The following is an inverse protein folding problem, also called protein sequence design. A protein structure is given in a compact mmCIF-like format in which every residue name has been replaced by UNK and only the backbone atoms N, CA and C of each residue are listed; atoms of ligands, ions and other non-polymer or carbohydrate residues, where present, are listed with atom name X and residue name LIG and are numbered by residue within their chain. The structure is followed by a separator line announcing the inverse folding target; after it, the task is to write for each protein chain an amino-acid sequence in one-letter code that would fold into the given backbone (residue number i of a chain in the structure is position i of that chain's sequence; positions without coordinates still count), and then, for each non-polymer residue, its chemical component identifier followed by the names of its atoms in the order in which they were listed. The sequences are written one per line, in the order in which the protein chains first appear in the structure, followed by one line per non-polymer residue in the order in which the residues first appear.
data_IF_110394170828
#
_entry.id   IF_110394170828
#
_cell.length_a   1.000
_cell.length_b   1.000
_cell.length_c   1.000
_cell.angle_alpha   90.00
_cell.angle_beta   90.00
_cell.angle_gamma   90.00
#
_symmetry.space_group_name_H-M   'P 1'
#
loop_
_entity.id
_entity.type
_entity.pdbx_description
1 polymer ?
#
# COMPACT_ATOMS: atom_id res chain seq x y z
N UNK A 1 3.69 -16.64 -6.55
CA UNK A 1 4.75 -18.20 -6.70
C UNK A 1 4.53 -18.40 -7.69
N UNK A 2 3.78 -18.89 -8.74
CA UNK A 2 3.96 -19.37 -10.30
C UNK A 2 4.85 -18.43 -10.95
N UNK A 3 4.99 -16.89 -10.87
CA UNK A 3 6.34 -16.67 -11.49
C UNK A 3 7.67 -16.59 -10.96
N UNK A 4 7.43 -16.65 -10.21
CA UNK A 4 9.09 -16.76 -9.76
C UNK A 4 10.21 -17.96 -9.64
N UNK A 5 11.05 -18.01 -9.59
CA UNK A 5 11.80 -19.12 -10.19
C UNK A 5 12.15 -19.87 -8.73
N UNK A 6 11.97 -21.21 -9.01
CA UNK A 6 11.45 -21.94 -7.98
C UNK A 6 12.82 -22.34 -7.27
N UNK A 7 13.89 -22.24 -7.91
CA UNK A 7 14.94 -22.13 -6.83
C UNK A 7 15.31 -21.40 -5.66
N UNK A 8 14.24 -19.97 -6.04
CA UNK A 8 14.24 -19.37 -4.84
C UNK A 8 13.02 -19.08 -3.90
N UNK A 9 12.42 -20.33 -4.02
CA UNK A 9 10.70 -20.11 -3.09
C UNK A 9 11.60 -21.29 -1.85
N UNK A 10 12.50 -21.42 -1.33
CA UNK A 10 12.86 -21.91 -0.34
C UNK A 10 12.93 -20.70 0.39
N UNK A 11 14.17 -19.89 -0.05
CA UNK A 11 14.73 -18.19 0.67
C UNK A 11 13.81 -17.30 0.62
N UNK A 12 12.61 -16.97 -0.39
CA UNK A 12 11.42 -16.43 0.02
C UNK A 12 10.28 -16.89 1.39
N UNK A 13 10.26 -18.21 1.10
CA UNK A 13 9.16 -18.87 2.59
C UNK A 13 9.80 -19.02 3.95
N UNK A 14 10.98 -18.62 3.66
CA UNK A 14 11.79 -18.88 5.12
C UNK A 14 11.14 -17.90 6.21
N UNK A 15 10.79 -18.35 7.23
CA UNK A 15 10.24 -17.61 8.22
C UNK A 15 10.85 -16.81 8.91
N UNK A 16 12.16 -16.91 9.26
CA UNK A 16 12.84 -15.95 10.12
C UNK A 16 12.87 -14.72 9.57
N UNK A 17 13.16 -14.67 7.42
CA UNK A 17 13.59 -13.90 7.18
C UNK A 17 12.10 -13.10 6.76
N UNK A 18 10.87 -13.60 6.73
CA UNK A 18 9.61 -12.97 6.94
C UNK A 18 9.79 -11.64 7.93
N UNK A 19 10.22 -12.58 9.23
CA UNK A 19 9.86 -11.67 10.12
C UNK A 19 10.90 -10.50 10.33
N UNK A 20 12.34 -10.49 9.44
CA UNK A 20 13.08 -9.71 9.25
C UNK A 20 12.37 -8.20 8.10
N UNK A 21 11.23 -8.90 7.74
CA UNK A 21 10.51 -7.97 6.40
C UNK A 21 9.15 -7.58 7.37
N UNK A 22 9.14 -7.97 8.55
CA UNK A 22 8.30 -7.26 9.30
C UNK A 22 8.84 -5.61 9.20
N UNK A 23 8.69 -4.58 8.85
CA UNK A 23 9.63 -3.13 9.10
C UNK A 23 9.32 -2.49 10.24
N UNK A 24 8.27 -2.86 11.56
CA UNK A 24 7.91 -2.58 12.25
C UNK A 24 7.55 -3.72 13.06
N UNK A 25 8.33 -3.96 14.14
CA UNK A 25 7.39 -4.48 15.49
C UNK A 25 5.97 -4.51 15.87
N UNK A 26 5.48 -3.43 15.48
CA UNK A 26 3.90 -3.09 15.40
C UNK A 26 3.41 -3.46 14.01
N UNK A 27 2.88 -4.69 14.05
CA UNK A 27 2.27 -5.06 13.04
C UNK A 27 0.91 -3.92 12.59
N UNK A 28 0.89 -3.79 10.79
CA UNK A 28 -0.49 -3.25 10.92
C UNK A 28 -1.61 -3.54 11.37
N UNK A 29 -2.74 -3.03 12.17
CA UNK A 29 -3.64 -3.12 12.70
C UNK A 29 -4.77 -3.57 11.29
N UNK A 30 -4.31 -3.30 10.33
CA UNK A 30 -5.70 -3.08 9.07
C UNK A 30 -5.05 -3.88 8.01
N UNK A 31 -3.84 -4.55 7.87
CA UNK A 31 -3.48 -5.26 6.90
C UNK A 31 -2.89 -6.67 7.23
N UNK A 32 -3.56 -7.77 6.14
CA UNK A 32 -2.81 -9.03 6.65
C UNK A 32 -2.29 -9.49 5.67
N UNK A 33 -0.93 -10.03 6.41
CA UNK A 33 -0.08 -10.06 5.82
C UNK A 33 -0.20 -11.74 4.77
N UNK A 34 0.28 -11.82 3.44
CA UNK A 34 -0.08 -12.55 2.59
C UNK A 34 0.62 -13.42 3.05
N UNK A 35 -0.26 -14.61 1.93
CA UNK A 35 0.15 -15.99 2.10
C UNK A 35 1.48 -16.55 0.93
N UNK A 36 2.36 -16.74 2.14
CA UNK A 36 4.10 -16.85 1.37
C UNK A 36 3.89 -18.37 0.32
N UNK A 37 3.08 -19.20 0.63
CA UNK A 37 2.89 -19.83 -0.33
C UNK A 37 2.37 -19.57 -2.05
N UNK A 38 1.18 -18.43 -1.60
CA UNK A 38 0.64 -18.27 -3.10
C UNK A 38 1.88 -16.89 -3.81
N UNK A 39 2.03 -15.74 -2.83
CA UNK A 39 3.06 -14.52 -2.85
C UNK A 39 4.00 -14.35 -3.11
N UNK A 40 5.08 -13.87 -3.48
CA UNK A 40 6.13 -13.67 -3.43
C UNK A 40 6.74 -12.76 -2.11
N UNK A 41 7.27 -13.21 -1.30
CA UNK A 41 7.43 -12.58 -0.27
C UNK A 41 9.14 -11.50 -0.21
N UNK A 42 9.19 -11.27 -1.32
CA UNK A 42 10.57 -10.08 -1.87
C UNK A 42 10.00 -8.89 -1.24
N UNK A 43 11.01 -7.73 -0.32
CA UNK A 43 10.64 -6.95 -0.18
C UNK A 43 9.74 -6.02 -1.00
N UNK A 44 10.06 -5.80 -2.67
CA UNK A 44 9.23 -5.11 -3.16
C UNK A 44 7.16 -5.75 -3.55
N UNK A 45 7.44 -7.08 -3.30
CA UNK A 45 6.14 -7.64 -3.40
C UNK A 45 5.01 -7.61 -2.29
N UNK A 46 6.24 -7.63 -0.94
CA UNK A 46 5.45 -6.98 0.62
C UNK A 46 4.96 -5.81 0.34
N UNK A 47 5.67 -4.93 -0.17
CA UNK A 47 5.50 -3.28 -0.29
C UNK A 47 4.21 -3.04 -1.18
N UNK A 48 4.02 -4.00 -2.06
CA UNK A 48 2.88 -3.89 -2.81
C UNK A 48 1.53 -4.55 -2.67
N UNK A 49 1.82 -5.83 -1.90
CA UNK A 49 0.64 -6.15 -0.85
C UNK A 49 0.13 -5.27 -0.28
N UNK A 50 0.98 -4.63 0.62
CA UNK A 50 0.72 -3.50 1.73
C UNK A 50 -0.33 -2.47 1.04
N UNK A 51 0.68 -2.13 -0.11
CA UNK A 51 -0.14 -0.75 -0.76
C UNK A 51 -1.86 -1.17 -1.05
N UNK A 52 -1.60 -2.26 -1.78
CA UNK A 52 -3.11 -2.87 -1.96
C UNK A 52 -3.90 -2.66 -1.05
N UNK A 53 -3.52 -3.71 0.03
CA UNK A 53 -4.62 -3.76 1.13
C UNK A 53 -5.04 -2.19 1.70
N UNK A 54 -4.14 -1.41 1.87
CA UNK A 54 -4.48 -0.11 2.03
C UNK A 54 -5.23 0.76 1.19
N UNK A 55 -5.02 0.53 -0.48
CA UNK A 55 -6.01 1.31 -1.20
C UNK A 55 -7.12 0.36 -0.96
N UNK A 56 -7.22 -0.53 -0.88
CA UNK A 56 -8.91 -1.26 -0.44
C UNK A 56 -9.60 -0.35 1.20
N UNK A 57 -8.39 -1.21 1.94
CA UNK A 57 -8.86 -0.34 3.08
C UNK A 57 -9.65 1.06 3.10
N UNK A 58 -8.67 2.24 2.86
CA UNK A 58 -8.88 3.21 2.68
C UNK A 58 -10.33 3.47 1.67
N UNK A 59 -10.50 3.01 0.70
CA UNK A 59 -11.78 3.19 0.24
C UNK A 59 -12.62 2.73 0.73
N UNK A 60 -12.81 2.20 1.68
CA UNK A 60 -13.96 1.38 2.81
C UNK A 60 -14.23 2.61 3.50
N UNK A 61 -13.38 3.33 4.32
CA UNK A 61 -13.30 4.18 4.90
C UNK A 61 -13.97 5.78 4.52
N UNK A 62 -13.76 5.82 3.30
CA UNK A 62 -14.05 7.06 2.73
C UNK A 62 -15.47 7.28 2.97
N UNK A 63 -16.70 6.74 3.21
CA UNK A 63 -18.05 7.55 3.77
C UNK A 63 -17.62 8.22 4.79
N UNK A 64 -17.16 7.38 5.78
CA UNK A 64 -17.13 8.40 7.19
C UNK A 64 -15.95 9.14 6.79
N UNK A 65 -15.17 9.20 6.20
CA UNK A 65 -14.31 10.49 6.21
C UNK A 65 -15.11 11.86 5.81
N UNK A 66 -15.89 11.44 4.13
CA UNK A 66 -16.79 12.42 3.73
C UNK A 66 -17.79 13.04 4.78
N UNK A 67 -18.52 12.28 5.54
CA UNK A 67 -19.22 12.61 6.69
C UNK A 67 -18.95 13.31 7.82
N UNK A 68 -17.69 12.90 8.47
CA UNK A 68 -17.29 13.34 9.17
C UNK A 68 -17.08 12.54 10.39
N UNK A 69 -17.85 11.39 9.98
CA UNK A 69 -18.21 10.44 11.23
C UNK A 69 -16.56 9.78 11.18
N UNK A 70 -16.22 9.43 13.19
CA UNK A 70 -15.57 8.82 13.23
C UNK A 70 -15.17 7.90 12.53
N UNK A 71 -13.74 7.11 12.35
CA UNK A 71 -13.20 5.67 12.04
C UNK A 71 -13.63 5.11 13.40
N UNK A 72 -13.62 4.22 13.58
CA UNK A 72 -14.04 3.03 14.16
C UNK A 72 -12.34 2.76 15.00
N UNK A 73 -12.54 3.46 16.52
CA UNK A 73 -11.33 3.12 17.25
C UNK A 73 -10.77 1.96 17.60
N UNK A 74 -9.33 1.29 17.52
CA UNK A 74 -9.25 -0.35 17.99
C UNK A 74 -8.68 -0.06 19.44
N UNK A 75 -9.34 -0.57 20.20
CA UNK A 75 -8.97 -0.34 21.90
C UNK A 75 -7.26 -1.38 21.57
N UNK A 76 -6.45 -0.71 22.25
CA UNK A 76 -4.74 -1.30 22.30
C UNK A 76 -4.92 -2.56 22.73
N UNK A 77 -3.97 -3.59 22.18
CA UNK A 77 -4.02 -4.99 22.89
C UNK A 77 -5.24 -5.93 21.92
N UNK A 78 -6.15 -5.19 21.54
CA UNK A 78 -7.68 -6.24 20.60
C UNK A 78 -7.53 -5.93 19.46
N UNK A 79 -7.60 -7.44 18.80
CA UNK A 79 -8.59 -7.36 17.92
C UNK A 79 -9.89 -7.51 17.42
N UNK A 80 -11.09 -6.73 17.63
CA UNK A 80 -11.84 -6.86 17.32
C UNK A 80 -12.39 -7.46 16.15
N UNK A 81 -13.66 -8.30 16.29
CA UNK A 81 -13.82 -9.36 15.26
C UNK A 81 -14.72 -8.52 13.78
N UNK A 82 -14.89 -7.30 14.26
CA UNK A 82 -15.20 -6.30 12.78
C UNK A 82 -14.17 -5.79 12.06
N UNK A 83 -12.93 -5.99 12.63
CA UNK A 83 -11.48 -6.13 11.89
C UNK A 83 -11.03 -6.40 11.56
N UNK A 84 -11.28 -7.82 12.28
CA UNK A 84 -10.56 -9.05 11.19
C UNK A 84 -11.69 -9.72 10.28
N UNK A 85 -12.97 -9.52 10.15
CA UNK A 85 -13.63 -9.60 8.73
C UNK A 85 -13.34 -8.80 8.34
N UNK A 86 -13.04 -7.59 8.52
CA UNK A 86 -12.89 -6.48 7.34
C UNK A 86 -11.24 -6.38 6.60
N UNK A 87 -10.54 -6.90 7.36
CA UNK A 87 -9.15 -6.92 7.06
C UNK A 87 -8.74 -8.50 5.91
N UNK A 88 -9.56 -9.35 6.40
CA UNK A 88 -9.59 -10.57 5.79
C UNK A 88 -10.50 -10.79 4.54
N UNK A 89 -11.85 -9.66 4.50
CA UNK A 89 -12.26 -8.90 3.39
C UNK A 89 -11.21 -8.70 2.45
N UNK A 90 -10.59 -7.30 2.71
CA UNK A 90 -9.74 -6.52 1.97
C UNK A 90 -8.38 -7.64 1.42
N UNK A 91 -8.00 -8.45 2.06
CA UNK A 91 -7.03 -9.41 1.66
C UNK A 91 -7.33 -10.06 0.56
N UNK A 92 -8.93 -10.76 0.95
CA UNK A 92 -9.38 -11.48 -0.72
C UNK A 92 -9.44 -10.79 -1.57
N UNK A 93 -10.03 -9.29 -1.59
CA UNK A 93 -10.03 -8.49 -3.09
C UNK A 93 -8.39 -8.41 -3.59
N UNK A 94 -7.46 -8.27 -2.80
CA UNK A 94 -6.15 -8.33 -3.50
C UNK A 94 -5.56 -9.87 -3.98
N UNK A 95 -6.26 -10.72 -2.82
CA UNK A 95 -5.75 -12.13 -3.58
C UNK A 95 -6.39 -12.18 -5.46
N UNK A 96 -7.72 -11.55 -5.56
CA UNK A 96 -8.46 -11.61 -6.80
C UNK A 96 -7.71 -10.93 -7.80
N UNK A 97 -7.11 -9.72 -7.63
CA UNK A 97 -6.33 -8.75 -8.21
C UNK A 97 -5.17 -9.35 -8.64
N UNK A 98 -4.56 -10.00 -7.70
CA UNK A 98 -3.52 -10.80 -8.41
C UNK A 98 -3.65 -11.72 -9.33
N UNK A 99 -5.05 -12.17 -9.59
CA UNK A 99 -5.21 -13.23 -10.82
C UNK A 99 -5.67 -12.49 -11.95
N UNK A 100 -6.75 -11.75 -11.52
CA UNK A 100 -7.50 -11.07 -12.85
C UNK A 100 -6.83 -9.58 -12.86
N UNK A 101 -7.08 -9.29 -14.13
CA UNK A 101 -6.56 -7.54 -14.24
C UNK A 101 -7.80 -6.63 -14.11
N UNK A 102 -9.21 -7.25 -14.39
CA UNK A 102 -10.53 -6.38 -14.08
C UNK A 102 -10.33 -6.24 -12.18
N UNK A 103 -10.30 -7.30 -11.86
CA UNK A 103 -10.09 -7.13 -10.25
C UNK A 103 -9.04 -5.93 -9.82
N UNK A 104 -7.96 -5.91 -10.87
CA UNK A 104 -6.57 -5.09 -10.25
C UNK A 104 -7.21 -3.75 -10.97
N UNK A 105 -7.62 -3.51 -11.81
CA UNK A 105 -8.22 -2.23 -12.34
C UNK A 105 -9.37 -2.02 -11.60
N UNK A 106 -10.33 -2.47 -11.09
CA UNK A 106 -11.23 -2.62 -10.23
C UNK A 106 -10.88 -1.33 -8.54
N UNK A 107 -9.15 -2.23 -8.55
CA UNK A 107 -8.29 -1.45 -7.42
C UNK A 107 -8.16 -0.12 -7.37
N UNK A 108 -7.50 0.36 -9.05
CA UNK A 108 -7.44 1.14 -9.59
C UNK A 108 -8.11 2.40 -9.55
N UNK A 109 -9.13 2.16 -9.50
CA UNK A 109 -10.61 2.62 -9.75
C UNK A 109 -11.01 3.01 -8.92
N UNK A 110 -11.16 2.67 -7.66
CA UNK A 110 -11.68 2.83 -6.15
C UNK A 110 -10.77 3.17 -5.54
N UNK A 111 -8.94 3.63 -5.56
CA UNK A 111 -8.07 4.26 -5.41
C UNK A 111 -7.93 5.64 -5.93
N UNK A 112 -8.41 5.83 -7.14
CA UNK A 112 -8.31 7.32 -8.40
C UNK A 112 -9.73 7.89 -7.08
N UNK A 113 -10.80 7.04 -7.33
CA UNK A 113 -12.10 8.13 -6.70
C UNK A 113 -11.61 8.66 -5.33
N UNK A 114 -11.63 7.35 -4.66
CA UNK A 114 -10.83 7.74 -3.04
C UNK A 114 -10.02 8.94 -2.74
N UNK A 115 -8.86 9.13 -4.05
CA UNK A 115 -7.63 10.69 -3.79
C UNK A 115 -8.87 11.24 -4.59
N UNK A 116 -9.68 11.70 -5.46
CA UNK A 116 -10.24 12.83 -5.67
C UNK A 116 -10.91 13.00 -4.92
N UNK A 117 -11.59 12.45 -3.86
CA UNK A 117 -12.51 12.78 -2.83
C UNK A 117 -11.61 13.38 -1.52
N UNK A 118 -10.50 12.24 -1.30
CA UNK A 118 -9.55 13.55 -0.60
C UNK A 118 -9.18 14.43 -0.43
N UNK A 119 -8.44 14.76 -1.62
CA UNK A 119 -7.83 16.02 -2.20
C UNK A 119 -9.03 17.12 -2.12
N UNK A 120 -10.42 16.54 -2.57
CA UNK A 120 -11.60 17.40 -2.57
C UNK A 120 -11.69 18.14 -1.06
N UNK A 121 -12.05 17.26 -0.46
CA UNK A 121 -12.27 17.20 0.97
C UNK A 121 -11.16 18.58 2.04
N UNK A 122 -10.00 17.50 1.72
CA UNK A 122 -8.75 19.03 2.15
C UNK A 122 -8.71 20.14 1.43
N UNK A 123 -9.17 20.46 0.11
CA UNK A 123 -8.87 21.86 -0.74
C UNK A 123 -10.36 22.67 -0.20
N UNK A 124 -11.32 21.91 0.19
CA UNK A 124 -12.52 22.13 1.29
C UNK A 124 -12.36 22.33 2.60
N UNK A 125 -11.53 22.62 3.14
CA UNK A 125 -11.39 22.65 4.44
C UNK A 125 -10.44 23.99 4.91
N UNK A 126 -11.47 24.65 5.47
CA UNK A 126 -11.52 26.29 5.67
C UNK A 126 -10.69 26.06 6.95
N UNK A 127 -10.28 25.48 7.80
CA UNK A 127 -8.96 25.60 8.94
C UNK A 127 -8.23 25.47 8.20
N UNK A 128 -7.27 24.50 7.14
CA UNK A 128 -6.14 24.02 6.83
C UNK A 128 -6.25 24.34 5.04
N UNK A 129 -5.78 24.85 4.69
CA UNK A 129 -6.11 25.38 2.91
C UNK A 129 -4.61 25.18 2.66
N UNK A 130 -4.28 23.91 2.83
CA UNK A 130 -3.08 23.21 2.08
C UNK A 130 -3.50 22.43 1.17
N UNK A 131 -3.16 23.35 -0.29
CA UNK A 131 -3.22 22.56 -1.44
C UNK A 131 -2.09 21.89 -1.95
N UNK A 132 -2.16 21.10 -1.38
CA UNK A 132 -0.68 20.21 -1.88
C UNK A 132 -0.91 19.76 -3.30
N UNK A 133 -1.79 19.41 -3.96
CA UNK A 133 -2.58 18.17 -4.74
C UNK A 133 -3.05 19.96 -5.52
N UNK A 134 -2.97 20.23 -6.95
CA UNK A 134 -3.33 20.98 -8.10
C UNK A 134 -4.86 20.28 -8.31
N UNK A 135 -5.84 20.31 -8.14
CA UNK A 135 -7.11 19.92 -8.69
C UNK A 135 -8.11 20.70 -8.81
N UNK A 136 -8.46 20.71 -10.15
CA UNK A 136 -9.59 21.76 -10.73
C UNK A 136 -11.07 20.87 -10.54
N UNK A 137 -12.14 21.68 -10.43
CA UNK A 137 -13.49 21.24 -10.50
C UNK A 137 -13.57 20.27 -12.13
N UNK A 138 -12.81 20.66 -13.08
CA UNK A 138 -12.88 20.08 -14.24
C UNK A 138 -12.08 18.59 -14.39
N UNK A 139 -11.28 18.44 -13.44
CA UNK A 139 -10.19 17.30 -13.23
C UNK A 139 -11.46 15.96 -12.18
N UNK A 140 -12.28 16.79 -11.61
CA UNK A 140 -13.20 16.11 -11.08
C UNK A 140 -14.33 15.60 -12.09
N UNK A 141 -14.26 16.17 -12.92
CA UNK A 141 -15.50 16.06 -14.09
C UNK A 141 -15.20 14.83 -14.91
N UNK A 142 -13.59 15.34 -15.57
CA UNK A 142 -13.02 13.97 -15.97
C UNK A 142 -12.99 12.63 -15.65
N UNK A 143 -13.13 11.95 -14.20
CA UNK A 143 -12.38 10.96 -13.49
C UNK A 143 -11.24 10.79 -14.08
N UNK A 144 -10.30 11.45 -14.49
CA UNK A 144 -9.07 10.81 -14.63
C UNK A 144 -8.07 11.25 -13.72
N UNK A 145 -6.66 10.90 -13.90
CA UNK A 145 -5.27 10.71 -13.30
C UNK A 145 -4.72 11.94 -13.28
N UNK A 146 -4.98 12.53 -14.21
CA UNK A 146 -3.98 13.48 -15.39
C UNK A 146 -3.59 15.03 -14.53
N UNK A 147 -4.24 15.18 -13.47
CA UNK A 147 -4.03 16.24 -12.62
C UNK A 147 -2.48 15.40 -11.27
N UNK A 148 -2.87 14.47 -11.03
CA UNK A 148 -1.61 14.06 -10.60
C UNK A 148 -0.10 13.89 -11.32
N UNK A 149 0.11 14.01 -12.76
CA UNK A 149 1.28 14.70 -13.47
C UNK A 149 1.81 16.01 -12.75
N UNK A 150 0.71 16.76 -12.18
CA UNK A 150 1.63 18.20 -11.77
C UNK A 150 2.62 18.05 -10.20
N UNK A 151 2.94 19.12 -10.27
CA UNK A 151 3.84 18.92 -9.10
C UNK A 151 3.21 18.54 -7.71
N UNK A 152 3.43 17.60 -7.15
CA UNK A 152 2.56 17.40 -5.45
C UNK A 152 3.78 17.62 -4.32
N UNK A 153 3.22 17.05 -3.37
CA UNK A 153 4.58 17.04 -2.06
C UNK A 153 5.40 15.32 -2.04
N UNK A 154 6.44 15.58 -1.69
CA UNK A 154 7.58 14.91 -2.17
C UNK A 154 6.49 13.61 -0.02
N UNK A 155 6.01 12.81 -0.91
CA UNK A 155 5.91 12.18 0.26
C UNK A 155 5.06 10.34 -0.21
N UNK A 156 5.80 9.64 0.25
CA UNK A 156 5.58 8.25 0.77
C UNK A 156 4.71 8.11 1.79
N UNK A 157 3.87 8.70 2.50
CA UNK A 157 3.31 8.94 3.67
C UNK A 157 2.29 7.34 3.92
N UNK A 158 3.35 6.06 4.26
CA UNK A 158 2.38 5.00 4.47
C UNK A 158 1.46 5.38 5.89
N UNK A 159 0.21 5.25 5.84
CA UNK A 159 -1.06 5.28 6.53
C UNK A 159 -0.34 3.91 7.65
N UNK A 160 0.16 4.11 8.70
CA UNK A 160 0.62 3.09 9.32
C UNK A 160 -0.59 2.78 10.87
N UNK A 161 -2.23 4.10 10.24
CA UNK A 161 -2.99 3.60 11.38
C UNK A 161 -3.93 4.15 10.51
N UNK A 162 -5.20 3.83 10.65
CA UNK A 162 -6.30 4.47 10.26
C UNK A 162 -6.54 5.45 10.88
N UNK A 163 -5.90 6.04 11.91
CA UNK A 163 -6.04 7.76 12.09
C UNK A 163 -4.97 8.71 10.80
N UNK A 164 -4.28 8.20 10.31
CA UNK A 164 -3.61 8.69 9.32
C UNK A 164 -4.47 8.67 8.12
N UNK A 165 -5.71 8.11 7.87
CA UNK A 165 -6.38 8.59 6.96
C UNK A 165 -7.45 10.07 6.71
N UNK A 166 -7.28 10.35 7.54
CA UNK A 166 -8.06 11.79 7.82
C UNK A 166 -7.02 13.02 7.68
N UNK A 167 -5.51 12.75 7.57
CA UNK A 167 -4.24 13.66 6.87
C UNK A 167 -4.13 13.07 5.56
N UNK A 168 -4.52 12.06 4.75
CA UNK A 168 -4.03 11.85 3.93
C UNK A 168 -4.73 12.53 2.50
N UNK A 169 -3.79 13.20 1.93
CA UNK A 169 -4.69 13.73 0.90
C UNK A 169 -4.40 13.11 -0.39
N UNK A 170 -3.59 12.36 -0.73
CA UNK A 170 -3.28 12.05 -1.98
C UNK A 170 -2.56 10.22 -1.17
N UNK A 171 -2.29 8.96 -1.79
CA UNK A 171 -1.60 8.09 -1.03
C UNK A 171 -1.13 7.08 -2.84
N UNK A 172 0.02 7.39 -3.23
CA UNK A 172 0.97 7.24 -4.39
C UNK A 172 2.16 6.17 -3.91
N UNK A 173 1.60 5.28 -3.74
CA UNK A 173 2.50 3.70 -3.23
C UNK A 173 3.71 3.41 -4.26
N UNK A 174 3.93 3.77 -5.40
CA UNK A 174 5.13 3.52 -6.37
C UNK A 174 5.63 4.64 -7.53
N UNK A 175 5.14 6.18 -6.66
CA UNK A 175 5.33 7.70 -7.35
C UNK A 175 6.00 8.32 -6.21
N UNK A 176 6.63 8.86 -6.19
CA UNK A 176 6.99 10.11 -5.68
C UNK A 176 7.65 11.25 -6.11
N UNK A 177 7.44 12.60 -6.46
CA UNK A 177 7.60 14.00 -6.53
C UNK A 177 8.88 14.29 -6.00
N UNK A 178 10.27 14.37 -6.72
CA UNK A 178 11.57 14.63 -6.19
C UNK A 178 11.56 16.40 -6.73
N UNK A 179 11.49 17.06 -5.89
CA UNK A 179 11.52 19.02 -5.56
C UNK A 179 12.64 18.81 -6.73
N UNK A 180 14.28 18.57 -6.11
CA UNK A 180 14.89 18.64 -7.14
C UNK A 180 15.11 18.69 -8.14
N UNK A 181 14.63 17.46 -8.64
CA UNK A 181 14.70 17.26 -10.15
C UNK A 181 13.23 17.66 -10.86
N UNK A 182 12.12 18.36 -10.23
CA UNK A 182 10.87 18.59 -10.87
C UNK A 182 10.20 17.58 -11.24
N UNK A 183 10.32 16.48 -11.17
CA UNK A 183 9.93 14.94 -11.52
C UNK A 183 9.47 13.85 -10.89
N UNK A 184 8.16 13.31 -10.88
CA UNK A 184 7.99 12.26 -10.44
C UNK A 184 9.13 10.81 -10.42
N UNK A 185 9.42 10.61 -9.31
CA UNK A 185 10.14 9.00 -9.94
C UNK A 185 9.42 8.28 -9.33
N UNK A 186 9.61 7.00 -10.36
CA UNK A 186 8.60 5.33 -9.53
C UNK A 186 9.84 4.39 -9.21
N UNK A 187 8.66 3.54 -8.79
CA UNK A 187 9.74 2.32 -8.27
C UNK A 187 10.40 2.00 -9.70
N UNK A 188 11.73 1.43 -9.66
CA UNK A 188 12.26 0.74 -10.60
C UNK A 188 11.61 -0.58 -11.29
N UNK A 189 11.46 -0.88 -12.32
CA UNK A 189 10.80 -2.37 -12.93
C UNK A 189 11.59 -3.22 -11.77
N UNK A 190 13.12 -3.28 -12.29
CA UNK A 190 13.87 -4.53 -12.06
C UNK A 190 13.60 -4.37 -10.22
N UNK A 191 13.58 -3.91 -9.66
CA UNK A 191 13.81 -3.93 -8.21
C UNK A 191 12.64 -5.40 -7.51
N UNK A 192 11.81 -5.49 -8.13
CA UNK A 192 11.73 -7.43 -7.74
C UNK A 192 12.57 -8.27 -8.19
N UNK A 193 13.29 -8.39 -9.19
CA UNK A 193 14.66 -9.40 -9.05
C UNK A 193 15.73 -9.14 -8.38
N UNK A 194 15.98 -7.91 -8.07
CA UNK A 194 17.23 -7.23 -7.13
C UNK A 194 16.70 -8.41 -6.09
N UNK A 195 15.35 -7.52 -5.24
CA UNK A 195 14.65 -8.20 -3.86
C UNK A 195 15.06 -9.63 -3.92
N UNK A 196 14.45 -10.38 -5.12
CA UNK A 196 14.59 -11.84 -4.84
C UNK A 196 16.13 -12.37 -4.74
N UNK A 197 16.99 -11.58 -5.43
CA UNK A 197 18.94 -11.81 -5.75
C UNK A 197 18.98 -11.98 -4.16
N UNK A 198 18.90 -10.81 -3.62
CA UNK A 198 18.95 -10.36 -2.32
C UNK A 198 18.79 -11.31 -0.48
N UNK A 199 17.28 -11.83 -1.39
CA UNK A 199 16.55 -13.28 -0.26
C UNK A 199 17.65 -14.15 -0.75
N UNK A 200 17.76 -14.77 -1.68
CA UNK A 200 18.58 -15.74 -2.53
C UNK A 200 20.23 -15.84 -1.57
N UNK A 201 20.76 -14.39 -1.76
CA UNK A 201 21.62 -14.32 -1.11
C UNK A 201 21.80 -14.40 0.63
N UNK A 202 20.95 -14.02 1.06
CA UNK A 202 20.94 -14.21 2.63
C UNK A 202 20.74 -15.78 3.41
N UNK A 203 19.59 -16.14 2.13
CA UNK A 203 19.42 -17.94 2.61
C UNK A 203 20.97 -18.61 2.29
N UNK A 204 21.53 -18.13 1.75
CA UNK A 204 22.73 -18.72 1.51
C UNK A 204 23.73 -18.41 2.95
N UNK A 205 23.47 -17.16 2.75
CA UNK A 205 24.56 -16.64 4.00
C UNK A 205 24.23 -17.57 5.62
N UNK A 206 23.01 -17.66 5.54
CA UNK A 206 22.28 -18.17 6.93
C UNK A 206 22.60 -19.68 7.10
N UNK A 207 22.16 -20.52 5.94
CA UNK A 207 22.94 -21.87 6.16
C UNK A 207 24.51 -21.75 5.73
N UNK A 208 25.26 -21.23 5.47
CA UNK A 208 26.44 -21.66 6.14
C UNK A 208 27.22 -21.14 7.64
N UNK A 209 26.31 -20.12 8.26
CA UNK A 209 26.42 -19.83 9.50
C UNK A 209 26.04 -20.77 10.21
N UNK A 210 24.58 -21.81 9.87
CA UNK A 210 24.40 -22.67 10.94
C UNK A 210 24.96 -24.42 10.74
N UNK A 211 25.83 -24.24 9.93
CA UNK A 211 27.20 -24.91 9.57
C UNK A 211 28.39 -25.36 10.34
N UNK A 212 28.64 -23.83 11.11
CA UNK A 212 29.67 -23.73 11.61
C UNK A 212 29.59 -23.71 12.66
#
# INVERSE_FOLDING_TARGET
MEAVDPSAHAALQNPERQELLTVHKKPFQHIQPPDPSFTCTCLTCMLRWNCLCLVVDFAYWQKNLDTGEPISVIPRGTTPKWNRDLVARNASIVVKALRSPLWHARILEAHLASTIRSIRRHGLNKGNRRRRFRMADEDVHAETDVFLERSGPPTLDFPYHRDNYYMLEAFLPNRSWISERKKWVYLPAEQHDNDVEIAIRWEAWARHQQRQ
#
